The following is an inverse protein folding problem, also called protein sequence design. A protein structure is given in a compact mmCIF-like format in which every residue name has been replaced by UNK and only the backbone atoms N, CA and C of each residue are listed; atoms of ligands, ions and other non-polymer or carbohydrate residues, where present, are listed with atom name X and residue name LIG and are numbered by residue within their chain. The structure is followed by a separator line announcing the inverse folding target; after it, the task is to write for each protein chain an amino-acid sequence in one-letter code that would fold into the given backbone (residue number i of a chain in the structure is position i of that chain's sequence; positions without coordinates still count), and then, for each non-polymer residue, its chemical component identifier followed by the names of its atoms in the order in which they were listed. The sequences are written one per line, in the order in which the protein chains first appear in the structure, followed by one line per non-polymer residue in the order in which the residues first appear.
data_IF_475297393908
#
_entry.id   IF_475297393908
#
_cell.length_a   1.000
_cell.length_b   1.000
_cell.length_c   1.000
_cell.angle_alpha   90.00
_cell.angle_beta   90.00
_cell.angle_gamma   90.00
#
_symmetry.space_group_name_H-M   'P 1'
#
loop_
_entity.id
_entity.type
_entity.pdbx_description
1 polymer ?
#
# COMPACT_ATOMS: atom_id res chain seq x y z
N UNK A 1 -9.05 15.54 -9.35
CA UNK A 1 -10.45 15.61 -8.81
C UNK A 1 -10.88 15.34 -7.84
N UNK A 2 -10.20 14.41 -6.41
CA UNK A 2 -10.69 13.79 -5.55
C UNK A 2 -10.35 14.45 -4.10
N UNK A 3 -9.33 15.53 -4.56
CA UNK A 3 -8.85 16.46 -3.33
C UNK A 3 -9.97 17.53 -3.07
N UNK A 4 -10.65 18.49 -4.16
CA UNK A 4 -11.91 19.07 -4.07
C UNK A 4 -12.82 19.03 -3.07
N UNK A 5 -13.01 17.59 -3.38
CA UNK A 5 -14.45 17.38 -2.53
C UNK A 5 -14.45 17.41 -0.88
N UNK A 6 -13.11 16.84 -0.57
CA UNK A 6 -13.13 16.85 0.68
C UNK A 6 -12.87 18.43 1.40
N UNK A 7 -12.21 19.30 0.71
CA UNK A 7 -12.29 20.50 1.15
C UNK A 7 -13.28 20.87 1.10
N UNK A 8 -13.76 21.27 0.24
CA UNK A 8 -15.62 21.49 0.24
C UNK A 8 -16.56 20.86 0.90
N UNK A 9 -16.20 19.81 1.39
CA UNK A 9 -16.95 19.21 2.50
C UNK A 9 -16.71 19.96 3.94
N UNK A 10 -15.62 19.92 3.94
CA UNK A 10 -15.29 20.66 5.45
C UNK A 10 -15.52 21.79 5.51
N UNK A 11 -15.85 22.58 4.71
CA UNK A 11 -16.16 24.08 5.01
C UNK A 11 -17.76 24.17 4.82
N UNK A 12 -18.67 23.34 3.99
CA UNK A 12 -20.29 23.02 4.60
C UNK A 12 -20.28 22.01 6.31
N UNK A 13 -19.48 21.06 6.99
CA UNK A 13 -19.91 21.15 7.56
C UNK A 13 -18.39 21.02 8.42
N UNK A 14 -17.86 21.98 9.08
CA UNK A 14 -17.26 22.53 10.02
C UNK A 14 -17.25 22.25 11.29
N UNK A 15 -18.60 21.75 11.82
CA UNK A 15 -18.75 20.88 13.20
C UNK A 15 -18.34 19.76 13.54
N UNK A 16 -18.84 18.93 11.72
CA UNK A 16 -18.56 17.15 11.66
C UNK A 16 -16.46 17.47 11.36
N UNK A 17 -16.31 18.10 10.90
CA UNK A 17 -14.54 18.01 10.64
C UNK A 17 -14.31 18.20 12.01
N UNK A 18 -14.39 19.58 13.27
CA UNK A 18 -14.31 19.48 14.43
C UNK A 18 -14.23 18.41 15.15
N UNK A 19 -15.32 16.78 14.52
CA UNK A 19 -15.67 16.46 15.66
C UNK A 19 -14.72 15.18 14.72
N UNK A 20 -14.23 14.67 13.78
CA UNK A 20 -13.41 14.20 13.42
C UNK A 20 -11.97 14.74 14.16
N UNK A 21 -11.88 15.47 14.45
CA UNK A 21 -9.94 15.97 14.74
C UNK A 21 -10.10 15.63 16.08
N UNK A 22 -11.55 15.02 17.07
CA UNK A 22 -11.37 14.47 18.42
C UNK A 22 -11.00 13.26 18.42
N UNK A 23 -10.92 12.42 17.06
CA UNK A 23 -10.42 11.18 17.23
C UNK A 23 -8.66 11.02 16.61
N UNK A 24 -8.18 12.22 16.53
CA UNK A 24 -6.50 11.82 16.96
C UNK A 24 -5.93 11.68 17.73
N UNK A 25 -4.99 10.44 17.74
CA UNK A 25 -4.47 10.10 18.67
C UNK A 25 -3.10 10.62 19.17
N UNK A 26 -2.46 10.65 20.19
CA UNK A 26 -1.39 11.46 20.60
C UNK A 26 -0.68 10.92 20.27
N UNK A 27 -0.10 9.81 19.57
CA UNK A 27 1.03 8.58 18.68
C UNK A 27 1.15 8.81 17.39
N UNK A 28 0.60 9.97 16.94
CA UNK A 28 0.20 9.78 15.54
C UNK A 28 0.67 11.38 15.04
N UNK A 29 1.87 11.16 13.82
CA UNK A 29 2.55 12.00 13.45
C UNK A 29 1.72 12.67 12.26
N UNK A 30 2.08 14.28 11.47
CA UNK A 30 1.03 14.87 11.21
C UNK A 30 0.93 13.91 10.10
N UNK A 31 1.89 13.37 9.26
CA UNK A 31 1.51 12.78 7.70
C UNK A 31 0.42 11.55 8.36
N UNK A 32 0.69 10.14 9.14
CA UNK A 32 -0.52 9.74 9.59
C UNK A 32 -2.09 10.54 9.24
N UNK A 33 -1.88 11.39 10.28
CA UNK A 33 -3.16 12.23 10.75
C UNK A 33 -3.91 12.49 9.11
N UNK A 34 -2.96 13.40 8.64
CA UNK A 34 -3.61 13.99 7.78
C UNK A 34 -4.39 12.77 6.52
N UNK A 35 -3.62 11.85 6.76
CA UNK A 35 -4.14 10.70 5.50
C UNK A 35 -5.16 10.12 5.80
N UNK A 36 -5.15 10.09 7.31
CA UNK A 36 -5.89 9.11 8.40
C UNK A 36 -7.79 9.80 8.65
N UNK A 37 -7.25 11.33 8.76
CA UNK A 37 -8.68 12.11 8.42
C UNK A 37 -9.17 12.90 7.24
N UNK A 38 -8.78 12.39 6.03
CA UNK A 38 -8.76 12.27 4.93
C UNK A 38 -9.71 10.92 4.79
N UNK A 39 -9.45 9.51 5.17
CA UNK A 39 -9.94 8.61 5.11
C UNK A 39 -11.41 8.64 6.07
N UNK A 40 -11.45 8.82 7.27
CA UNK A 40 -12.52 9.63 8.07
C UNK A 40 -13.56 10.28 7.10
N UNK A 41 -13.03 11.36 7.08
CA UNK A 41 -14.36 12.43 6.19
C UNK A 41 -15.06 12.00 5.02
N UNK A 42 -13.93 11.03 3.92
CA UNK A 42 -14.89 10.36 2.66
C UNK A 42 -16.19 9.80 3.00
N UNK A 43 -15.14 8.53 4.20
CA UNK A 43 -16.23 7.92 4.76
C UNK A 43 -17.67 7.75 5.65
N UNK A 44 -17.66 8.96 6.33
CA UNK A 44 -18.12 9.69 7.86
C UNK A 44 -19.62 9.39 7.00
N UNK A 45 -20.26 9.83 5.97
CA UNK A 45 -21.03 9.46 5.44
C UNK A 45 -22.23 8.65 5.43
N UNK A 46 -21.31 7.54 5.52
CA UNK A 46 -21.39 5.57 5.21
C UNK A 46 -21.40 5.34 6.64
N UNK A 47 -21.11 5.98 7.76
CA UNK A 47 -21.54 5.21 9.33
C UNK A 47 -22.37 6.21 10.26
N UNK A 48 -23.39 5.95 10.22
CA UNK A 48 -24.20 6.44 11.41
C UNK A 48 -24.23 6.17 12.50
N UNK A 49 -24.09 6.84 14.06
CA UNK A 49 -24.57 6.00 15.05
C UNK A 49 -25.03 5.05 15.30
N UNK A 50 -24.79 4.33 15.46
CA UNK A 50 -23.35 3.63 16.81
C UNK A 50 -22.25 3.37 16.13
N UNK A 51 -22.07 3.92 14.37
CA UNK A 51 -20.58 2.70 14.02
C UNK A 51 -19.67 3.43 13.38
N UNK A 52 -20.07 4.38 14.07
CA UNK A 52 -18.44 6.03 13.98
C UNK A 52 -17.02 5.17 14.50
N UNK A 53 -17.45 4.51 15.81
CA UNK A 53 -16.07 3.57 16.15
C UNK A 53 -15.76 2.62 15.08
N UNK A 54 -16.66 1.98 14.51
CA UNK A 54 -16.28 1.19 13.34
C UNK A 54 -15.53 1.68 12.84
N UNK A 55 -16.00 2.73 11.89
CA UNK A 55 -15.20 3.95 10.91
C UNK A 55 -13.89 4.27 11.70
N UNK A 56 -13.74 4.52 12.21
CA UNK A 56 -12.44 4.84 13.29
C UNK A 56 -11.60 3.88 13.62
N UNK A 57 -11.95 1.98 13.62
CA UNK A 57 -11.04 0.98 13.61
C UNK A 57 -10.40 1.12 12.44
N UNK A 58 -11.17 1.08 11.32
CA UNK A 58 -11.41 0.36 9.61
C UNK A 58 -9.93 1.87 9.34
N UNK A 59 -10.26 3.01 9.95
CA UNK A 59 -9.13 3.84 9.46
C UNK A 59 -7.90 3.35 9.94
N UNK A 60 -7.86 3.12 11.39
CA UNK A 60 -6.66 2.84 11.65
C UNK A 60 -5.91 1.36 11.36
N UNK A 61 -6.97 0.55 10.68
CA UNK A 61 -6.18 -0.44 10.48
C UNK A 61 -5.80 -0.21 8.81
N UNK A 62 -6.57 0.30 8.22
CA UNK A 62 -5.76 1.21 6.73
C UNK A 62 -4.58 1.84 6.95
N UNK A 63 -4.47 2.63 7.86
CA UNK A 63 -3.42 3.23 8.23
C UNK A 63 -2.14 2.58 8.79
N UNK A 64 -2.31 1.76 9.30
CA UNK A 64 -1.43 0.77 10.26
C UNK A 64 -0.71 -0.30 8.55
N UNK A 65 -1.84 -0.08 7.74
CA UNK A 65 -1.47 -1.38 6.81
C UNK A 65 -0.61 -0.57 5.84
N UNK A 66 -0.98 0.62 5.37
CA UNK A 66 -0.34 1.89 4.29
C UNK A 66 1.06 2.53 4.85
N UNK A 67 1.35 2.72 6.39
CA UNK A 67 2.50 3.20 6.85
C UNK A 67 3.46 2.29 8.05
N UNK A 68 2.79 0.98 8.94
CA UNK A 68 3.94 0.77 9.38
C UNK A 68 3.48 -1.11 8.64
N UNK A 69 2.96 -1.17 7.34
CA UNK A 69 3.09 -2.77 7.19
C UNK A 69 2.21 -3.20 7.66
N UNK A 70 1.39 -3.38 8.55
CA UNK A 70 0.69 -4.22 9.51
C UNK A 70 -0.05 -5.05 8.68
N UNK A 71 -0.09 -6.73 8.67
CA UNK A 71 -1.07 -7.37 7.77
C UNK A 71 -2.47 -7.94 8.82
N UNK A 72 -3.38 -8.07 7.85
CA UNK A 72 -4.73 -8.34 8.40
C UNK A 72 -5.14 -9.67 7.61
N UNK A 73 -6.50 -10.29 7.26
CA UNK A 73 -6.90 -11.21 6.49
C UNK A 73 -7.42 -10.50 5.34
N UNK A 74 -7.26 -10.81 4.13
CA UNK A 74 -7.68 -10.63 3.03
C UNK A 74 -8.65 -9.60 2.88
N UNK A 75 -9.71 -10.06 2.99
CA UNK A 75 -11.32 -9.32 2.58
C UNK A 75 -11.11 -8.25 3.72
N UNK A 76 -10.64 -8.21 4.68
CA UNK A 76 -10.57 -6.46 5.25
C UNK A 76 -9.60 -5.70 5.03
N UNK A 77 -8.55 -6.27 4.12
CA UNK A 77 -7.55 -5.83 3.53
C UNK A 77 -7.93 -4.65 2.06
N UNK A 78 -8.97 -5.58 1.37
CA UNK A 78 -9.76 -5.49 0.62
C UNK A 78 -10.47 -4.63 0.87
N UNK A 79 -11.55 -4.37 2.08
CA UNK A 79 -12.55 -3.61 2.32
C UNK A 79 -12.00 -2.38 2.69
N UNK A 80 -10.62 -2.22 3.36
CA UNK A 80 -10.25 -0.60 3.63
C UNK A 80 -9.46 -0.41 2.82
N UNK A 81 -8.79 -0.90 1.92
CA UNK A 81 -8.51 -0.61 0.55
C UNK A 81 -9.47 0.16 -0.64
N UNK A 82 -10.36 -0.21 -0.65
CA UNK A 82 -11.68 0.52 -1.38
C UNK A 82 -12.15 1.36 -0.30
N UNK A 83 -12.34 1.59 0.65
CA UNK A 83 -12.58 2.48 1.34
C UNK A 83 -11.68 3.95 1.48
N UNK A 84 -10.34 3.53 1.14
CA UNK A 84 -8.78 4.43 1.08
C UNK A 84 -9.06 4.83 -0.33
N UNK A 85 -9.61 4.44 -1.34
CA UNK A 85 -9.14 5.46 -2.66
C UNK A 85 -9.49 6.58 -2.87
N UNK A 86 -8.85 7.17 -3.41
CA UNK A 86 -8.77 8.78 -3.55
C UNK A 86 -8.04 9.70 -2.27
N UNK A 87 -8.00 8.75 -1.31
CA UNK A 87 -6.92 9.51 -0.26
C UNK A 87 -5.07 9.67 -0.59
N UNK A 88 -5.02 10.52 -0.51
CA UNK A 88 -3.59 11.10 -1.45
C UNK A 88 -2.41 10.25 0.28
N UNK A 89 -1.66 9.64 0.11
CA UNK A 89 -0.01 9.57 0.61
C UNK A 89 0.75 9.58 0.45
N UNK A 90 1.54 10.64 0.36
CA UNK A 90 3.13 11.39 0.04
C UNK A 90 3.80 10.30 1.05
N UNK A 91 5.07 9.86 -0.41
CA UNK A 91 6.20 9.04 0.65
C UNK A 91 5.29 7.71 1.08
N UNK A 92 4.70 7.27 0.63
CA UNK A 92 3.93 5.55 1.56
C UNK A 92 5.57 4.67 1.28
N UNK A 93 5.58 4.19 2.28
CA UNK A 93 6.79 3.45 2.83
C UNK A 93 6.35 1.68 2.07
N UNK A 94 7.46 1.36 1.17
CA UNK A 94 7.65 0.17 0.60
C UNK A 94 7.60 -0.47 1.14
N UNK A 95 6.43 -1.80 1.66
CA UNK A 95 6.92 -3.15 2.82
C UNK A 95 6.90 -4.30 1.89
N UNK A 96 8.30 -4.48 1.56
CA UNK A 96 8.67 -5.41 1.10
C UNK A 96 8.37 -6.87 1.80
N UNK A 97 7.58 -7.82 0.88
CA UNK A 97 7.77 -8.84 1.84
C UNK A 97 9.49 -9.68 1.75
N UNK A 98 9.63 -10.44 3.09
CA UNK A 98 10.84 -11.63 2.77
C UNK A 98 10.37 -12.33 1.85
N UNK A 99 9.34 -12.70 1.47
CA UNK A 99 8.89 -14.05 0.95
C UNK A 99 8.85 -13.38 -0.93
N UNK A 100 8.95 -12.03 -1.04
CA UNK A 100 8.67 -11.61 -2.26
C UNK A 100 9.96 -10.76 -2.50
N UNK A 101 11.08 -10.75 -1.49
CA UNK A 101 12.40 -10.67 -1.64
C UNK A 101 13.50 -12.15 -2.17
N UNK A 102 12.94 -12.91 -1.17
CA UNK A 102 12.91 -14.56 -1.47
C UNK A 102 12.96 -14.69 -2.68
N UNK A 103 11.76 -15.05 -3.53
CA UNK A 103 11.07 -15.08 -4.74
C UNK A 103 11.75 -14.46 -6.28
N UNK A 104 11.95 -13.07 -5.75
CA UNK A 104 13.11 -11.91 -6.59
C UNK A 104 14.67 -12.71 -6.68
N UNK A 105 14.71 -12.75 -5.67
CA UNK A 105 16.13 -13.69 -5.70
C UNK A 105 16.28 -15.27 -6.65
N UNK A 106 15.59 -15.74 -6.12
CA UNK A 106 15.62 -17.31 -6.86
C UNK A 106 15.28 -16.89 -8.16
N UNK A 107 14.07 -15.98 -8.71
CA UNK A 107 14.33 -15.41 -10.32
C UNK A 107 15.53 -15.13 -10.67
N UNK A 108 16.22 -13.81 -10.14
CA UNK A 108 17.42 -13.37 -9.88
C UNK A 108 18.44 -15.27 -10.72
N UNK A 109 18.42 -15.82 -9.51
CA UNK A 109 19.68 -16.75 -9.90
C UNK A 109 18.75 -17.75 -11.00
N UNK A 110 18.11 -18.13 -11.23
CA UNK A 110 17.29 -18.80 -12.10
C UNK A 110 17.73 -17.98 -13.73
N UNK A 111 17.70 -16.91 -13.82
CA UNK A 111 18.10 -16.02 -14.82
C UNK A 111 19.35 -16.03 -15.16
N UNK A 112 20.60 -15.74 -13.92
CA UNK A 112 21.86 -15.73 -13.71
C UNK A 112 22.51 -17.43 -14.49
N UNK A 113 21.33 -18.76 -13.95
CA UNK A 113 21.70 -19.73 -14.03
C UNK A 113 21.72 -20.15 -16.25
N UNK A 114 20.92 -19.83 -16.33
CA UNK A 114 20.51 -19.90 -17.74
C UNK A 114 20.92 -19.41 -18.81
N UNK A 115 21.76 -17.97 -18.16
CA UNK A 115 22.59 -17.03 -18.93
C UNK A 115 24.15 -17.89 -19.37
N UNK A 116 24.37 -18.94 -18.41
CA UNK A 116 25.83 -19.07 -17.85
C UNK A 116 26.05 -20.27 -18.74
N UNK A 117 24.53 -21.20 -19.11
CA UNK A 117 24.18 -22.20 -19.91
C UNK A 117 24.24 -21.92 -21.43
N UNK A 118 23.87 -20.82 -21.58
CA UNK A 118 24.07 -20.51 -23.29
C UNK A 118 25.15 -19.76 -23.27
N UNK A 119 25.77 -19.51 -22.77
CA UNK A 119 27.46 -18.76 -23.07
C UNK A 119 27.92 -20.25 -23.28
N UNK A 120 27.90 -21.41 -22.40
CA UNK A 120 28.93 -22.93 -22.22
C UNK A 120 28.54 -23.58 -23.68
N UNK A 121 27.20 -23.61 -24.05
CA UNK A 121 26.56 -24.34 -25.07
C UNK A 121 27.36 -23.17 -26.36
N UNK A 122 27.48 -22.24 -26.86
CA UNK A 122 27.83 -21.00 -27.81
C UNK A 122 29.52 -21.61 -27.57
N UNK A 123 30.25 -21.53 -26.57
CA UNK A 123 31.69 -22.06 -26.24
C UNK A 123 31.97 -23.07 -27.19
N UNK A 124 31.41 -24.31 -26.93
CA UNK A 124 31.14 -25.81 -27.07
C UNK A 124 30.57 -26.06 -28.72
N UNK A 125 29.44 -24.92 -29.40
CA UNK A 125 29.56 -25.25 -30.98
C UNK A 125 30.55 -24.03 -31.36
N UNK A 126 31.23 -23.07 -30.67
CA UNK A 126 32.79 -22.41 -31.27
C UNK A 126 33.66 -24.14 -31.11
N UNK A 127 33.65 -24.57 -30.51
CA UNK A 127 34.57 -25.94 -30.29
C UNK A 127 34.48 -26.63 -31.69
N UNK A 128 33.39 -27.41 -31.49
CA UNK A 128 33.20 -28.30 -32.53
C UNK A 128 33.46 -27.93 -33.99
N UNK A 129 33.16 -26.40 -34.43
CA UNK A 129 33.11 -26.21 -35.57
C UNK A 129 34.59 -25.72 -35.46
N UNK A 130 35.64 -25.55 -34.67
CA UNK A 130 36.86 -25.21 -34.74
C UNK A 130 37.74 -26.76 -35.34
N UNK A 131 37.31 -27.98 -35.01
CA UNK A 131 37.46 -29.15 -35.16
C UNK A 131 37.11 -29.88 -36.55
N UNK A 132 36.55 -29.28 -37.35
CA UNK A 132 35.75 -29.88 -38.55
C UNK A 132 36.22 -29.01 -39.53
N UNK A 133 37.58 -28.47 -39.32
CA UNK A 133 38.41 -27.90 -40.00
C UNK A 133 39.45 -28.20 -40.54
#
# INVERSE_FOLDING_TARGET
MANLDVEDFIQQNRALAEQVDTFRGYWESEKHWTARRDFILRNIGDFEDPHLDQLVSLSMVWANNVFMGCRYNTELLEKVKEMGEGVVVEDAPVFKMRDEIMKKQQQRIKIQKTILRADEGELLIKHLNLKQK
#
